data_IF_442899885080
#
_entry.id   IF_442899885080
#
_cell.length_a   1.000
_cell.length_b   1.000
_cell.length_c   1.000
_cell.angle_alpha   90.00
_cell.angle_beta   90.00
_cell.angle_gamma   90.00
#
_symmetry.space_group_name_H-M   'P 1'
#
loop_
_entity.id
_entity.type
_entity.pdbx_description
1 polymer ?
#
# COMPACT_ATOMS: atom_id res chain seq x y z
N UNK A 1 -12.62 1.08 21.95
CA UNK A 1 -12.26 2.13 22.12
C UNK A 1 -12.19 2.72 20.73
N UNK A 2 -12.78 2.83 19.84
CA UNK A 2 -12.79 3.26 18.00
C UNK A 2 -11.43 4.69 18.38
N UNK A 3 -9.91 3.94 17.59
CA UNK A 3 -9.22 4.51 17.50
C UNK A 3 -9.54 5.97 16.74
N UNK A 4 -10.02 6.91 16.58
CA UNK A 4 -10.19 8.06 15.60
C UNK A 4 -9.03 8.31 15.11
N UNK A 5 -8.65 8.54 13.94
CA UNK A 5 -8.20 9.02 12.98
C UNK A 5 -7.49 10.35 13.53
N UNK A 6 -6.09 10.17 13.66
CA UNK A 6 -5.67 12.00 14.09
C UNK A 6 -4.82 12.18 13.48
N UNK A 7 -3.76 13.23 14.03
CA UNK A 7 -2.61 14.23 13.22
C UNK A 7 -1.23 13.00 13.00
N UNK A 8 -1.11 11.87 13.97
CA UNK A 8 -0.23 11.05 14.08
C UNK A 8 -0.73 9.57 13.31
N UNK A 9 -1.78 9.87 12.62
CA UNK A 9 -1.83 8.46 12.33
C UNK A 9 -1.17 8.16 11.19
N UNK A 10 -0.51 6.71 10.99
CA UNK A 10 0.33 6.89 9.92
C UNK A 10 -0.24 5.85 8.73
N UNK A 11 -0.33 6.11 7.40
CA UNK A 11 -0.98 5.48 6.68
C UNK A 11 -0.32 4.56 5.59
N UNK A 12 -1.00 3.48 5.77
CA UNK A 12 -0.77 1.99 4.66
C UNK A 12 -1.78 2.00 3.76
N UNK A 13 -1.37 1.60 2.34
CA UNK A 13 -2.01 1.34 1.22
C UNK A 13 -2.15 0.31 0.01
N UNK A 14 -2.91 -0.36 -0.65
CA UNK A 14 -2.78 -0.79 -1.78
C UNK A 14 -2.78 -0.24 -2.77
N UNK A 15 -2.01 -0.38 -4.06
CA UNK A 15 -2.33 0.12 -5.56
C UNK A 15 -2.92 -1.05 -6.42
N UNK A 16 -4.30 -0.85 -6.76
CA UNK A 16 -4.40 -2.11 -7.55
C UNK A 16 -6.04 -1.61 -8.59
N UNK A 17 -5.93 -2.12 -10.10
CA UNK A 17 -6.45 -1.12 -10.86
C UNK A 17 -8.19 -1.46 -10.40
N UNK A 18 -8.38 -2.76 -9.65
CA UNK A 18 -9.65 -2.72 -9.31
C UNK A 18 -9.32 -3.19 -7.85
N UNK A 19 -9.89 -2.27 -6.94
CA UNK A 19 -9.40 -3.03 -5.30
C UNK A 19 -10.62 -3.29 -5.27
N UNK A 20 -10.52 -3.73 -4.04
CA UNK A 20 -11.32 -4.88 -3.57
C UNK A 20 -11.35 -3.83 -1.37
N UNK A 21 -12.68 -4.54 -0.86
CA UNK A 21 -12.75 -4.21 0.13
C UNK A 21 -12.18 -4.90 1.00
N UNK A 22 -11.54 -6.23 0.72
CA UNK A 22 -11.50 -7.09 2.24
C UNK A 22 -10.26 -6.73 2.48
N UNK A 23 -8.97 -6.49 1.71
CA UNK A 23 -7.54 -5.91 2.00
C UNK A 23 -7.67 -4.77 3.47
N UNK A 24 -8.38 -3.48 2.55
CA UNK A 24 -9.35 -2.59 3.42
C UNK A 24 -9.69 -2.84 4.85
N UNK A 25 -10.65 -4.06 4.92
CA UNK A 25 -11.30 -4.13 6.23
C UNK A 25 -10.38 -5.01 7.24
N UNK A 26 -9.85 -5.92 6.73
CA UNK A 26 -8.78 -6.73 7.26
C UNK A 26 -7.62 -5.93 7.86
N UNK A 27 -7.12 -5.56 7.46
CA UNK A 27 -5.71 -4.60 7.82
C UNK A 27 -6.14 -3.64 9.07
N UNK A 28 -7.52 -2.94 8.86
CA UNK A 28 -8.13 -1.88 9.44
C UNK A 28 -8.83 -3.08 10.90
N UNK A 29 -9.34 -3.81 10.61
CA UNK A 29 -9.73 -5.05 11.57
C UNK A 29 -8.22 -4.95 12.98
N UNK A 30 -7.44 -5.76 11.91
CA UNK A 30 -5.92 -6.18 12.88
C UNK A 30 -5.73 -4.42 13.49
N UNK A 31 -5.60 -3.60 12.77
CA UNK A 31 -4.91 -2.23 13.56
C UNK A 31 -6.09 -2.09 14.87
N UNK A 32 -7.18 -2.07 14.70
CA UNK A 32 -8.02 -1.97 15.96
C UNK A 32 -7.52 -2.62 16.91
N UNK A 33 -7.75 -4.16 16.62
CA UNK A 33 -7.20 -5.14 17.06
C UNK A 33 -6.17 -5.09 18.68
N UNK A 34 -5.03 -4.47 17.57
CA UNK A 34 -3.64 -4.61 17.91
C UNK A 34 -3.52 -2.99 18.65
N UNK A 35 -4.42 -2.20 18.87
CA UNK A 35 -3.98 -0.84 19.10
C UNK A 35 -3.01 0.13 18.12
N UNK A 36 -2.88 -0.35 17.06
CA UNK A 36 -2.08 0.31 16.41
C UNK A 36 -2.53 1.76 15.17
N UNK A 37 -1.97 2.72 15.55
CA UNK A 37 -2.29 4.09 14.82
C UNK A 37 -2.40 3.83 13.21
N UNK A 38 -2.27 2.99 12.43
CA UNK A 38 -2.99 2.89 11.48
C UNK A 38 -4.19 2.89 10.28
N UNK A 39 -3.95 3.27 9.27
CA UNK A 39 -4.79 3.63 8.39
C UNK A 39 -4.85 2.43 7.44
N UNK A 40 -5.56 1.80 7.02
CA UNK A 40 -5.24 0.86 5.21
C UNK A 40 -6.46 1.47 4.40
N UNK A 41 -5.87 1.68 3.29
CA UNK A 41 -6.74 2.09 1.97
C UNK A 41 -6.19 1.83 0.96
N UNK A 42 -6.75 0.75 -0.17
CA UNK A 42 -6.59 0.96 -1.65
C UNK A 42 -7.34 1.76 -2.09
N UNK A 43 -6.28 2.16 -3.23
CA UNK A 43 -6.59 3.53 -4.64
C UNK A 43 -6.64 2.50 -5.95
N UNK A 44 -6.84 3.12 -6.57
CA UNK A 44 -6.47 2.93 -8.42
C UNK A 44 -5.92 4.21 -8.58
N UNK A 45 -4.92 4.15 -8.96
CA UNK A 45 -3.62 4.94 -9.05
C UNK A 45 -4.40 5.25 -11.04
N UNK A 46 -4.16 6.47 -11.15
CA UNK A 46 -4.20 6.68 -12.66
C UNK A 46 -2.81 7.20 -12.79
N UNK A 47 -2.26 7.00 -12.44
CA UNK A 47 -0.28 6.99 -12.97
C UNK A 47 0.18 6.53 -11.59
N UNK A 48 1.13 5.35 -12.09
CA UNK A 48 1.12 4.53 -10.98
C UNK A 48 2.90 5.32 -10.21
N UNK A 49 3.61 6.30 -11.22
CA UNK A 49 4.58 7.29 -10.85
C UNK A 49 4.76 8.05 -10.02
N UNK A 50 3.60 9.20 -10.03
CA UNK A 50 2.97 10.01 -9.77
C UNK A 50 2.29 9.30 -8.30
N UNK A 51 1.36 8.39 -7.97
CA UNK A 51 1.46 7.78 -6.84
C UNK A 51 2.45 7.25 -5.77
N UNK A 52 3.56 6.52 -6.61
CA UNK A 52 4.73 6.44 -5.53
C UNK A 52 5.53 7.61 -5.01
N UNK A 53 5.44 8.83 -6.27
CA UNK A 53 5.81 10.04 -5.61
C UNK A 53 5.19 10.55 -4.60
N UNK A 54 3.84 10.15 -4.58
CA UNK A 54 2.76 10.92 -3.28
C UNK A 54 2.97 9.63 -2.23
N UNK A 55 3.14 8.32 -2.49
CA UNK A 55 4.02 7.49 -1.31
C UNK A 55 5.04 8.11 -0.83
N UNK A 56 6.08 8.46 -1.14
CA UNK A 56 7.56 9.30 -0.70
C UNK A 56 7.15 10.83 0.18
N UNK A 57 6.92 11.33 -0.66
CA UNK A 57 6.41 12.94 -0.57
C UNK A 57 5.05 13.05 0.40
N UNK A 58 4.27 12.43 0.98
CA UNK A 58 3.54 12.07 2.09
C UNK A 58 3.76 11.55 3.57
N UNK A 59 5.20 10.85 3.19
CA UNK A 59 5.28 9.96 4.42
C UNK A 59 4.79 8.72 4.43
N UNK A 60 4.37 8.23 3.64
CA UNK A 60 3.13 6.68 3.41
C UNK A 60 3.56 6.15 4.10
N UNK A 61 3.35 5.04 5.46
CA UNK A 61 4.29 3.98 5.96
C UNK A 61 4.95 2.95 4.76
N UNK A 62 3.66 2.52 3.93
CA UNK A 62 4.34 1.60 2.57
C UNK A 62 3.10 0.96 2.15
N UNK A 63 3.34 0.53 0.78
CA UNK A 63 2.21 0.48 -0.22
C UNK A 63 2.23 -1.45 -0.55
N UNK A 64 0.99 -1.81 -0.74
CA UNK A 64 1.05 -3.31 -1.01
C UNK A 64 1.37 -3.05 -2.70
N UNK A 65 1.39 -3.70 -3.68
CA UNK A 65 1.37 -3.50 -4.88
C UNK A 65 0.60 -4.83 -5.91
N UNK A 66 -0.75 -4.73 -6.39
CA UNK A 66 -1.31 -5.72 -6.80
C UNK A 66 -1.55 -5.12 -8.41
N UNK A 67 -1.73 -6.85 -8.99
CA UNK A 67 -2.31 -6.34 -10.71
C UNK A 67 -2.79 -4.91 -11.09
N UNK A 68 -2.33 -4.59 -11.80
CA UNK A 68 -1.36 -4.66 -13.09
C UNK A 68 0.36 -3.86 -12.89
N UNK A 69 -0.02 -3.59 -11.70
CA UNK A 69 1.25 -2.79 -11.03
C UNK A 69 2.65 -3.27 -10.62
N UNK A 70 2.49 -4.53 -10.40
CA UNK A 70 3.61 -5.28 -10.23
C UNK A 70 5.13 -5.16 -10.36
N UNK A 71 4.95 -5.49 -11.99
CA UNK A 71 6.40 -5.45 -12.37
C UNK A 71 6.01 -3.70 -13.01
N UNK A 72 5.44 -2.37 -13.51
CA UNK A 72 6.02 -1.41 -13.45
C UNK A 72 6.34 -0.46 -12.11
N UNK A 73 6.27 -1.25 -11.04
CA UNK A 73 7.06 -0.34 -9.84
C UNK A 73 8.26 -0.75 -9.49
N UNK A 74 8.79 -2.17 -9.84
CA UNK A 74 10.49 -2.41 -9.91
C UNK A 74 10.82 -1.41 -10.28
N UNK A 75 11.00 -0.86 -11.61
CA UNK A 75 12.19 0.63 -11.30
C UNK A 75 11.81 1.70 -10.77
N UNK A 76 10.79 1.69 -9.86
CA UNK A 76 10.49 2.93 -9.07
C UNK A 76 10.51 2.76 -7.51
N UNK A 77 10.79 1.71 -6.98
CA UNK A 77 11.44 1.71 -6.07
C UNK A 77 13.40 1.03 -5.74
N UNK A 78 13.70 1.98 -4.43
CA UNK A 78 15.22 2.36 -4.74
C UNK A 78 16.02 0.83 -4.55
N UNK A 79 14.96 -0.34 -3.77
CA UNK A 79 15.74 -1.35 -3.30
C UNK A 79 14.91 -2.47 -3.75
N UNK A 80 15.21 -3.62 -3.99
CA UNK A 80 14.41 -5.43 -3.92
C UNK A 80 14.51 -6.22 -3.33
N UNK A 81 13.66 -7.14 -2.35
CA UNK A 81 14.39 -7.94 -1.86
C UNK A 81 14.85 -8.99 -2.95
N UNK A 82 15.55 -10.04 -2.25
CA UNK A 82 15.99 -10.87 -3.50
C UNK A 82 14.90 -11.99 -3.50
N UNK A 83 13.66 -11.67 -3.15
CA UNK A 83 12.73 -13.14 -3.20
C UNK A 83 11.38 -12.12 -4.22
N UNK A 84 12.06 -10.69 -4.25
CA UNK A 84 11.20 -10.13 -4.95
C UNK A 84 10.88 -10.38 -6.53
N UNK A 85 11.72 -10.38 -7.22
CA UNK A 85 11.96 -10.85 -8.35
C UNK A 85 10.88 -11.96 -9.26
N UNK A 86 10.01 -11.27 -9.62
CA UNK A 86 8.69 -11.95 -10.42
C UNK A 86 9.26 -13.43 -11.02
N UNK A 87 9.21 -14.67 -10.59
CA UNK A 87 9.27 -15.65 -11.62
C UNK A 87 9.07 -15.55 -13.19
N UNK A 88 10.33 -14.87 -14.12
CA UNK A 88 9.67 -14.88 -14.58
C UNK A 88 9.04 -16.14 -15.98
N UNK A 89 7.51 -15.72 -16.66
CA UNK A 89 7.46 -16.78 -17.09
C UNK A 89 8.46 -17.13 -19.04
N UNK A 90 8.30 -18.18 -18.58
CA UNK A 90 8.87 -18.51 -19.46
C UNK A 90 7.55 -19.21 -20.97
#
# INVERSE_FOLDING_TARGET
>A
MTKRINKDTQVCMSLAARPSNFGTRFHNYLYEALDLNYLYKAFSPTDLTQAISGVRGLGIRGCAISMPFKEACIPLVDELDASAPGHSLS
#
